data_IF_410689040533
#
_entry.id   IF_410689040533
#
_cell.length_a   1.000
_cell.length_b   1.000
_cell.length_c   1.000
_cell.angle_alpha   90.00
_cell.angle_beta   90.00
_cell.angle_gamma   90.00
#
_symmetry.space_group_name_H-M   'P 1'
#
loop_
_entity.id
_entity.type
_entity.pdbx_description
1 polymer ?
#
# COMPACT_ATOMS: atom_id res chain seq x y z
N UNK A 1 18.73 27.75 -8.49
CA UNK A 1 19.69 26.48 -9.27
C UNK A 1 18.70 24.96 -9.06
N UNK A 2 18.91 23.81 -9.61
CA UNK A 2 18.12 22.76 -9.46
C UNK A 2 19.20 21.58 -9.09
N UNK A 3 18.40 20.42 -8.43
CA UNK A 3 18.93 19.24 -8.19
C UNK A 3 18.65 17.86 -8.69
N UNK A 4 19.01 17.16 -9.54
CA UNK A 4 18.66 15.52 -9.71
C UNK A 4 19.31 14.58 -9.31
N UNK A 5 18.56 13.77 -8.72
CA UNK A 5 18.90 12.23 -8.62
C UNK A 5 19.46 11.35 -9.64
N UNK A 6 20.11 10.77 -9.72
CA UNK A 6 20.69 9.74 -11.01
C UNK A 6 21.27 8.75 -10.33
N UNK A 7 21.00 7.48 -10.42
CA UNK A 7 21.08 6.52 -9.73
C UNK A 7 21.12 6.62 -7.69
N UNK A 8 22.68 6.69 -7.59
CA UNK A 8 22.92 7.05 -6.02
C UNK A 8 23.81 8.55 -5.92
N UNK A 9 23.25 9.01 -6.91
CA UNK A 9 24.04 10.24 -6.79
C UNK A 9 22.90 11.32 -7.32
N UNK A 10 23.08 12.76 -6.37
CA UNK A 10 22.63 14.10 -6.89
C UNK A 10 23.88 14.74 -7.17
N UNK A 11 23.03 15.46 -8.17
CA UNK A 11 24.11 16.40 -9.06
C UNK A 11 23.31 17.57 -8.71
N UNK A 12 24.13 18.52 -8.60
CA UNK A 12 23.74 20.05 -8.58
C UNK A 12 23.66 21.01 -9.38
N UNK A 13 23.07 21.40 -10.65
CA UNK A 13 23.02 22.03 -11.67
C UNK A 13 22.35 23.19 -11.82
N UNK A 14 23.74 24.14 -12.07
CA UNK A 14 23.31 26.00 -11.92
C UNK A 14 22.83 26.44 -13.79
N UNK A 15 21.81 26.56 -13.61
CA UNK A 15 20.62 27.85 -14.59
C UNK A 15 21.75 28.66 -15.21
N UNK A 16 22.84 29.32 -15.82
CA UNK A 16 22.81 30.28 -16.50
C UNK A 16 22.35 31.02 -17.99
N UNK A 17 21.79 31.83 -17.85
CA UNK A 17 21.08 32.59 -19.17
C UNK A 17 22.48 33.32 -20.18
N UNK A 18 22.53 32.89 -21.10
CA UNK A 18 24.01 33.37 -21.65
C UNK A 18 23.26 35.01 -22.85
N UNK A 19 24.01 35.53 -22.78
CA UNK A 19 23.77 37.26 -23.53
C UNK A 19 23.21 36.58 -24.81
N UNK A 20 23.36 35.26 -25.49
CA UNK A 20 22.03 34.96 -26.79
C UNK A 20 20.66 34.95 -26.21
N UNK A 21 20.74 34.41 -25.43
CA UNK A 21 18.70 34.10 -24.57
C UNK A 21 19.06 32.73 -24.73
N UNK A 22 20.16 32.09 -24.71
CA UNK A 22 20.36 30.20 -24.48
C UNK A 22 20.91 29.73 -23.05
N UNK A 23 20.02 28.81 -22.65
CA UNK A 23 20.15 28.43 -21.21
C UNK A 23 21.12 27.32 -21.20
N UNK A 24 22.20 27.82 -20.66
CA UNK A 24 23.55 26.54 -20.25
C UNK A 24 22.98 26.05 -18.97
N UNK A 25 23.49 24.62 -18.71
CA UNK A 25 23.51 24.54 -17.80
C UNK A 25 24.76 23.55 -17.33
N UNK A 26 25.19 23.62 -16.35
CA UNK A 26 26.52 23.37 -15.79
C UNK A 26 26.51 22.85 -14.24
N UNK A 27 27.32 21.40 -14.50
CA UNK A 27 26.89 20.72 -13.11
C UNK A 27 27.96 21.20 -12.57
N UNK A 28 28.00 22.04 -11.37
CA UNK A 28 28.51 21.84 -10.14
C UNK A 28 29.44 21.25 -9.45
N UNK A 29 28.51 19.99 -8.85
CA UNK A 29 29.28 18.99 -8.12
C UNK A 29 28.41 17.71 -7.84
N UNK A 30 28.69 16.76 -7.91
CA UNK A 30 28.12 15.84 -6.96
C UNK A 30 28.21 14.93 -6.24
N UNK A 31 27.36 14.66 -5.02
CA UNK A 31 27.69 13.75 -4.05
C UNK A 31 26.55 12.85 -3.63
N UNK A 32 26.92 12.11 -3.01
CA UNK A 32 26.00 11.16 -2.71
C UNK A 32 24.71 10.90 -1.81
N UNK A 33 23.54 10.29 -2.77
CA UNK A 33 22.47 10.86 -2.52
C UNK A 33 21.39 10.62 -0.74
N UNK A 34 22.39 9.25 -0.24
CA UNK A 34 22.16 9.41 1.41
C UNK A 34 22.61 10.51 2.15
N UNK A 35 23.16 11.33 1.68
CA UNK A 35 23.31 12.76 2.66
C UNK A 35 22.45 13.78 3.17
N UNK A 36 21.67 13.78 4.13
CA UNK A 36 21.02 14.31 4.97
C UNK A 36 21.73 15.81 5.57
N UNK A 37 22.70 16.13 5.36
CA UNK A 37 23.70 17.42 5.15
C UNK A 37 24.08 18.00 3.96
N UNK A 38 24.90 19.48 4.16
CA UNK A 38 25.65 19.68 3.28
C UNK A 38 26.96 19.50 3.66
N UNK A 39 27.94 18.68 2.97
CA UNK A 39 29.16 17.84 3.04
C UNK A 39 29.92 19.55 2.55
N UNK A 40 31.30 19.49 3.36
CA UNK A 40 32.25 20.54 3.24
C UNK A 40 32.64 20.86 1.83
N UNK A 41 33.06 19.50 1.29
CA UNK A 41 33.48 19.53 -0.16
C UNK A 41 32.53 19.94 -1.10
N UNK A 42 31.09 19.70 -0.97
CA UNK A 42 30.23 20.42 -1.90
C UNK A 42 30.01 22.25 -1.44
N UNK A 43 29.73 22.25 -0.15
CA UNK A 43 29.89 23.79 0.14
C UNK A 43 31.07 24.55 -0.34
N UNK A 44 31.83 24.07 -0.61
CA UNK A 44 33.25 24.92 -0.98
C UNK A 44 33.14 24.81 -2.34
N UNK A 45 32.18 24.54 -2.99
CA UNK A 45 31.72 24.47 -4.29
C UNK A 45 30.59 25.43 -4.81
N UNK A 46 29.68 25.85 -4.07
CA UNK A 46 28.38 26.35 -3.98
C UNK A 46 28.38 27.91 -3.27
N UNK A 47 27.56 29.05 -3.60
CA UNK A 47 27.58 30.23 -2.94
C UNK A 47 27.04 30.16 -1.87
N UNK A 48 26.91 30.79 -1.23
CA UNK A 48 25.74 31.01 0.18
C UNK A 48 24.65 30.56 -0.01
N UNK A 49 23.85 31.44 -0.89
CA UNK A 49 22.70 31.49 -1.49
C UNK A 49 22.24 30.03 -2.05
N UNK A 50 23.05 29.10 -3.04
CA UNK A 50 22.83 27.93 -3.38
C UNK A 50 22.55 26.61 -2.26
N UNK A 51 23.64 27.01 -1.37
CA UNK A 51 24.08 26.73 0.11
C UNK A 51 22.44 26.16 0.55
N UNK A 52 22.19 27.73 0.73
CA UNK A 52 20.68 27.91 0.96
C UNK A 52 19.75 27.08 0.16
N UNK A 53 19.70 26.98 -0.99
CA UNK A 53 18.77 26.04 -1.69
C UNK A 53 18.97 24.46 -1.26
N UNK A 54 20.29 24.11 -1.45
CA UNK A 54 20.50 22.93 -0.98
C UNK A 54 19.91 22.38 0.39
N UNK A 55 20.56 23.18 1.11
CA UNK A 55 20.07 22.96 2.91
C UNK A 55 18.19 22.51 2.37
N UNK A 56 17.66 23.17 1.96
CA UNK A 56 15.84 23.74 1.56
C UNK A 56 15.44 22.03 0.78
N UNK A 57 16.49 21.61 -0.22
CA UNK A 57 15.85 20.73 -0.77
C UNK A 57 16.50 19.26 0.44
N UNK A 58 17.57 19.33 0.87
CA UNK A 58 18.14 18.53 1.69
C UNK A 58 17.28 18.25 2.88
N UNK A 59 16.53 19.21 3.31
CA UNK A 59 15.19 19.29 4.47
C UNK A 59 14.25 18.90 3.88
N UNK A 60 13.67 19.13 2.58
CA UNK A 60 12.43 18.57 1.64
C UNK A 60 12.48 16.99 0.97
N UNK A 61 13.54 16.67 1.38
CA UNK A 61 13.92 15.33 1.07
C UNK A 61 14.05 14.30 2.59
N UNK A 62 14.24 15.54 3.54
CA UNK A 62 13.81 14.28 5.21
C UNK A 62 12.76 14.34 5.39
N UNK A 63 11.72 15.16 4.95
CA UNK A 63 10.45 15.14 5.13
C UNK A 63 10.13 13.35 4.88
N UNK A 64 9.60 12.98 5.87
CA UNK A 64 9.70 11.68 5.88
C UNK A 64 8.60 11.33 4.29
N UNK A 65 9.38 10.69 3.38
CA UNK A 65 7.93 9.79 3.01
C UNK A 65 8.24 8.55 4.44
N UNK A 66 7.02 9.22 4.83
CA UNK A 66 6.05 8.35 5.68
C UNK A 66 5.72 7.23 4.86
N UNK A 67 6.14 5.95 5.37
CA UNK A 67 5.53 4.67 4.79
C UNK A 67 3.85 4.37 4.39
N UNK A 68 3.32 5.66 3.54
CA UNK A 68 2.54 5.77 3.25
C UNK A 68 2.16 4.05 3.14
N UNK A 69 1.33 3.48 3.46
CA UNK A 69 0.89 2.10 3.17
C UNK A 69 0.29 2.39 2.10
N UNK A 70 0.75 1.18 1.39
CA UNK A 70 -0.36 1.01 -0.30
C UNK A 70 -1.94 1.47 0.13
N UNK A 71 -2.04 1.32 1.24
CA UNK A 71 -3.70 1.38 1.77
C UNK A 71 -3.86 2.77 2.00
N UNK A 72 -2.91 3.78 2.65
CA UNK A 72 -2.75 5.14 2.94
C UNK A 72 -3.05 5.94 1.42
N UNK A 73 -2.19 5.54 0.80
CA UNK A 73 -2.13 6.21 -0.70
C UNK A 73 -3.75 5.76 -1.48
N UNK A 74 -4.05 4.70 -1.65
CA UNK A 74 -5.11 4.72 -2.25
C UNK A 74 -6.44 5.50 -1.21
N UNK A 75 -6.18 5.66 -0.07
CA UNK A 75 -7.39 6.74 0.88
C UNK A 75 -7.33 8.12 1.11
N UNK A 76 -5.97 8.64 0.53
CA UNK A 76 -5.94 9.68 0.11
C UNK A 76 -6.18 10.10 -1.67
N UNK A 77 -6.32 9.10 -2.40
CA UNK A 77 -6.10 9.46 -3.77
C UNK A 77 -7.35 10.12 -4.21
N UNK A 78 -8.41 9.69 -3.52
CA UNK A 78 -9.72 10.43 -4.17
C UNK A 78 -9.75 12.15 -3.21
N UNK A 79 -8.93 12.70 -2.10
CA UNK A 79 -8.75 13.69 -1.68
C UNK A 79 -7.81 14.93 -3.20
N UNK A 80 -7.25 13.98 -3.55
CA UNK A 80 -6.15 14.43 -4.23
C UNK A 80 -6.83 14.89 -5.76
N UNK A 81 -7.43 14.02 -6.27
CA UNK A 81 -8.31 14.03 -7.71
C UNK A 81 -9.08 14.93 -7.16
N UNK A 82 -9.91 15.51 -6.36
CA UNK A 82 -11.22 16.60 -6.22
C UNK A 82 -10.35 18.05 -6.25
N UNK A 83 -9.17 17.53 -5.84
CA UNK A 83 -8.36 19.08 -5.62
C UNK A 83 -7.75 19.10 -7.17
N UNK A 84 -7.26 17.98 -7.65
CA UNK A 84 -6.78 18.67 -9.33
C UNK A 84 -8.13 18.65 -10.02
N UNK A 85 -9.37 18.04 -9.62
CA UNK A 85 -10.22 18.83 -10.68
C UNK A 85 -10.58 20.24 -10.66
N UNK A 86 -10.68 20.40 -8.89
CA UNK A 86 -10.59 22.03 -8.81
C UNK A 86 -10.01 23.03 -9.07
N UNK A 87 -8.90 22.84 -9.49
CA UNK A 87 -7.55 23.20 -10.02
C UNK A 87 -7.74 22.97 -11.91
N UNK A 88 -8.10 22.24 -12.60
CA UNK A 88 -8.71 22.21 -13.66
C UNK A 88 -9.54 22.56 -13.89
N UNK A 89 -10.64 22.49 -13.63
CA UNK A 89 -11.95 23.79 -13.57
C UNK A 89 -11.83 25.81 -13.52
N UNK A 90 -10.47 25.40 -12.94
CA UNK A 90 -10.06 27.33 -12.62
C UNK A 90 -8.99 27.96 -13.84
N UNK A 91 -8.33 26.57 -14.73
CA UNK A 91 -7.22 26.89 -15.78
C UNK A 91 -8.11 26.80 -17.01
N UNK A 92 -7.88 27.76 -17.36
CA UNK A 92 -8.05 28.41 -18.85
C UNK A 92 -7.91 27.41 -20.33
N UNK A 93 -6.32 26.93 -20.16
CA UNK A 93 -5.46 26.22 -20.91
C UNK A 93 -4.79 25.08 -20.01
N UNK A 94 -4.49 23.86 -20.97
CA UNK A 94 -3.66 22.91 -20.15
C UNK A 94 -3.08 22.59 -21.55
N UNK A 95 -1.75 22.37 -21.32
CA UNK A 95 -0.41 21.72 -22.10
C UNK A 95 -1.11 20.44 -22.64
N UNK A 96 -0.96 20.15 -24.01
CA UNK A 96 -1.37 18.73 -24.82
C UNK A 96 -0.32 17.84 -24.31
N UNK A 97 0.50 18.31 -23.58
CA UNK A 97 1.66 16.69 -22.81
C UNK A 97 1.07 16.42 -21.35
N UNK A 98 0.79 17.52 -21.15
CA UNK A 98 0.20 17.31 -19.59
C UNK A 98 -0.95 16.19 -19.84
N UNK A 99 -2.38 17.24 -20.77
CA UNK A 99 -3.68 16.80 -21.01
C UNK A 99 -3.43 15.15 -21.17
N UNK A 100 -2.30 14.64 -22.07
CA UNK A 100 -1.96 13.47 -22.72
C UNK A 100 -1.61 12.26 -21.63
N UNK A 101 -0.68 12.74 -20.62
CA UNK A 101 -0.43 11.82 -19.85
C UNK A 101 -1.14 11.59 -18.18
N UNK A 102 -2.53 12.93 -18.18
CA UNK A 102 -3.54 13.04 -17.47
C UNK A 102 -4.28 11.95 -17.59
N UNK A 103 -5.07 11.99 -18.97
CA UNK A 103 -5.68 10.79 -19.75
C UNK A 103 -5.70 9.48 -19.66
N UNK A 104 -4.04 9.14 -20.11
CA UNK A 104 -3.54 7.95 -19.76
C UNK A 104 -3.53 7.28 -18.33
N UNK A 105 -3.15 8.14 -17.68
CA UNK A 105 -3.18 7.59 -16.23
C UNK A 105 -4.77 7.13 -15.28
N UNK A 106 -5.73 8.19 -16.13
CA UNK A 106 -7.02 7.74 -15.90
C UNK A 106 -7.61 6.33 -16.33
N UNK A 107 -6.92 6.48 -17.59
CA UNK A 107 -7.35 4.71 -18.30
C UNK A 107 -6.46 3.38 -17.74
N UNK A 108 -5.41 3.62 -17.44
CA UNK A 108 -4.71 2.74 -16.49
C UNK A 108 -5.40 2.50 -15.17
N UNK A 109 -5.71 3.61 -14.41
CA UNK A 109 -6.32 3.68 -12.95
C UNK A 109 -7.78 2.96 -13.22
N UNK A 110 -8.44 3.32 -14.00
CA UNK A 110 -9.70 2.57 -15.13
C UNK A 110 -9.67 1.27 -15.15
N UNK A 111 -9.01 1.15 -15.60
CA UNK A 111 -8.60 -0.43 -15.93
C UNK A 111 -8.23 -1.74 -14.77
N UNK A 112 -7.32 -0.72 -13.67
CA UNK A 112 -6.98 -1.79 -12.75
C UNK A 112 -8.20 -1.84 -11.75
N UNK A 113 -9.12 -0.16 -11.14
CA UNK A 113 -10.40 -0.71 -10.32
C UNK A 113 -11.29 -1.10 -11.30
N UNK A 114 -11.51 -1.47 -12.65
CA UNK A 114 -12.12 -3.16 -13.16
C UNK A 114 -11.77 -4.11 -13.25
N UNK A 115 -10.42 -4.05 -13.02
CA UNK A 115 -9.67 -5.76 -12.83
C UNK A 115 -9.94 -6.11 -11.46
N UNK A 116 -10.01 -5.25 -10.53
CA UNK A 116 -10.07 -5.50 -9.56
C UNK A 116 -12.00 -5.47 -8.56
N UNK A 117 -13.11 -4.92 -9.59
CA UNK A 117 -14.18 -5.20 -9.23
C UNK A 117 -14.35 -6.71 -9.92
N UNK A 118 -14.01 -6.79 -11.26
CA UNK A 118 -14.36 -8.63 -11.56
C UNK A 118 -13.96 -9.61 -10.72
N UNK A 119 -12.39 -9.29 -9.90
CA UNK A 119 -11.74 -10.25 -8.89
C UNK A 119 -12.96 -10.00 -8.02
N UNK A 120 -13.26 -8.84 -7.94
CA UNK A 120 -14.55 -9.00 -6.49
C UNK A 120 -15.95 -9.85 -6.21
N UNK A 121 -15.89 -9.63 -8.11
CA UNK A 121 -17.35 -10.42 -8.35
C UNK A 121 -17.41 -12.16 -7.89
N UNK A 122 -16.14 -12.91 -8.44
CA UNK A 122 -15.86 -14.23 -8.15
C UNK A 122 -15.95 -14.49 -6.84
N UNK A 123 -15.61 -13.97 -5.39
CA UNK A 123 -15.77 -14.08 -4.10
C UNK A 123 -17.20 -14.54 -3.54
N UNK A 124 -17.61 -14.04 -3.93
CA UNK A 124 -18.98 -14.70 -3.60
C UNK A 124 -20.06 -15.59 -4.26
N UNK A 125 -19.63 -15.94 -5.49
CA UNK A 125 -20.31 -17.47 -5.82
C UNK A 125 -19.70 -18.73 -5.41
N UNK A 126 -18.54 -18.59 -4.78
CA UNK A 126 -18.05 -19.94 -4.24
C UNK A 126 -18.35 -20.05 -2.72
N UNK A 127 -19.50 -19.58 -1.54
CA UNK A 127 -20.38 -19.36 -0.85
C UNK A 127 -21.66 -20.13 -0.68
N UNK A 128 -21.78 -20.20 -1.97
CA UNK A 128 -23.47 -20.72 -2.10
C UNK A 128 -23.27 -21.77 -3.37
N UNK A 129 -23.33 -22.59 -2.06
CA UNK A 129 -24.07 -24.38 -2.77
C UNK A 129 -23.29 -25.28 -1.44
N UNK A 130 -23.88 -25.21 -0.75
CA UNK A 130 -23.62 -25.80 0.21
C UNK A 130 -24.77 -27.39 0.38
N UNK A 131 -24.37 -27.94 -0.70
CA UNK A 131 -25.28 -28.79 -0.94
C UNK A 131 -26.53 -29.40 0.27
N UNK A 132 -27.46 -29.00 -0.05
CA UNK A 132 -28.72 -29.30 1.60
C UNK A 132 -28.94 -30.93 2.24
N UNK A 133 -28.38 -31.84 1.74
CA UNK A 133 -28.66 -33.42 1.67
C UNK A 133 -27.11 -34.12 2.29
N UNK A 134 -26.08 -33.73 2.98
CA UNK A 134 -25.73 -33.81 3.57
C UNK A 134 -25.98 -34.03 5.05
N UNK A 135 -26.84 -34.42 5.41
CA UNK A 135 -27.66 -34.69 7.38
C UNK A 135 -26.35 -36.14 7.33
N UNK A 136 -25.13 -36.03 8.42
CA UNK A 136 -24.50 -36.72 8.96
C UNK A 136 -25.35 -37.15 9.77
N UNK A 137 -26.04 -38.28 9.65
CA UNK A 137 -26.13 -39.25 10.98
C UNK A 137 -25.29 -39.41 11.76
N UNK A 138 -24.83 -39.24 12.21
CA UNK A 138 -23.74 -39.28 13.78
C UNK A 138 -24.99 -39.69 15.00
N UNK A 139 -24.97 -40.80 15.35
CA UNK A 139 -25.81 -41.11 16.39
C UNK A 139 -25.13 -40.98 17.62
N UNK A 140 -25.52 -39.84 17.89
CA UNK A 140 -25.14 -39.19 19.35
C UNK A 140 -25.49 -40.22 20.58
N UNK A 141 -23.88 -41.01 20.94
CA UNK A 141 -24.14 -41.94 22.13
C UNK A 141 -25.12 -41.09 23.37
N UNK A 142 -26.10 -41.06 23.61
CA UNK A 142 -26.50 -40.55 24.99
C UNK A 142 -26.33 -41.49 26.19
N UNK A 143 -24.98 -40.87 26.69
CA UNK A 143 -24.53 -41.18 28.05
C UNK A 143 -25.90 -41.01 28.84
N UNK A 144 -26.41 -42.05 29.23
CA UNK A 144 -27.48 -42.00 30.55
C UNK A 144 -26.55 -42.24 31.48
N UNK A 145 -25.85 -41.75 32.54
CA UNK A 145 -25.99 -41.65 33.64
C UNK A 145 -26.99 -41.42 34.24
N UNK A 146 -27.60 -42.43 34.60
CA UNK A 146 -28.92 -42.46 36.08
C UNK A 146 -28.85 -43.83 36.69
N UNK A 147 -28.20 -44.17 37.87
CA UNK A 147 -28.66 -44.86 39.07
C UNK A 147 -29.34 -46.31 38.68
N UNK A 148 -28.65 -47.11 39.18
CA UNK A 148 -29.08 -48.37 39.70
C UNK A 148 -30.34 -48.26 39.97
N UNK A 149 -31.41 -49.56 39.68
CA UNK A 149 -32.15 -50.02 39.90
C UNK A 149 -31.94 -51.58 40.09
N UNK A 150 -31.59 -52.35 41.14
CA UNK A 150 -31.67 -53.83 41.45
C UNK A 150 -32.82 -54.12 40.78
N UNK A 151 -33.62 -55.05 40.40
CA UNK A 151 -34.50 -56.22 40.46
C UNK A 151 -33.70 -57.68 40.07
N UNK A 152 -33.12 -58.24 40.72
CA UNK A 152 -32.34 -59.65 40.39
C UNK A 152 -33.64 -61.03 40.44
N UNK A 153 -34.60 -61.11 39.58
CA UNK A 153 -34.90 -62.30 39.60
C UNK A 153 -34.27 -63.78 38.94
N UNK A 154 -33.82 -64.16 40.02
CA UNK A 154 -33.08 -65.61 39.41
C UNK A 154 -33.81 -66.56 40.06
N UNK A 155 -34.52 -67.40 39.26
CA UNK A 155 -34.89 -68.36 39.71
C UNK A 155 -34.14 -69.45 39.84
N UNK A 156 -34.33 -70.47 40.68
CA UNK A 156 -34.20 -71.30 41.54
C UNK A 156 -33.27 -72.41 40.99
N UNK A 157 -31.77 -73.16 42.17
CA UNK A 157 -31.65 -74.60 41.57
C UNK A 157 -30.48 -74.69 42.90
N UNK A 158 -31.28 -75.20 44.28
CA UNK A 158 -30.54 -76.45 44.39
C UNK A 158 -29.36 -76.67 44.67
N UNK A 159 -29.13 -76.56 46.57
CA UNK A 159 -29.06 -77.53 47.67
C UNK A 159 -27.39 -77.95 47.76
N UNK A 160 -27.23 -78.23 49.01
CA UNK A 160 -25.75 -78.90 49.70
C UNK A 160 -24.30 -78.14 49.31
N UNK A 161 -23.57 -78.63 50.67
CA UNK A 161 -23.53 -78.98 51.65
C UNK A 161 -23.02 -78.10 53.01
N UNK A 162 -23.09 -78.00 54.21
CA UNK A 162 -22.89 -79.12 54.84
C UNK A 162 -21.60 -78.67 55.91
N UNK A 163 -21.58 -78.41 57.17
CA UNK A 163 -20.47 -77.89 58.16
C UNK A 163 -19.22 -79.39 57.91
#
# INVERSE_FOLDING_TARGET
MYFKVVGSRVQCIRQQLNTDNTLTETMVVSFDSHLTEVAPHVAAKLSSDEIGELKCWLRGRNVPKQIISEYHLLEMLPEIIAEANFILAKQSHLDKKTFYKLTHSIEELTENLNRLNTRTGTRLDKLKIMEKDEILFEPINQEKGTWANLNNDRAPNQVRAGI
#
